data_IF_844223686705
#
_entry.id   IF_844223686705
#
_cell.length_a   1.000
_cell.length_b   1.000
_cell.length_c   1.000
_cell.angle_alpha   90.00
_cell.angle_beta   90.00
_cell.angle_gamma   90.00
#
_symmetry.space_group_name_H-M   'P 1'
#
loop_
_entity.id
_entity.type
_entity.pdbx_description
1 polymer ?
#
# COMPACT_ATOMS: atom_id res chain seq x y z
N UNK A 1 -4.59 -10.53 38.41
CA UNK A 1 -4.87 -10.00 37.00
C UNK A 1 -5.27 -11.87 36.35
N UNK A 2 -6.41 -12.34 36.13
CA UNK A 2 -6.62 -13.60 35.66
C UNK A 2 -7.05 -13.48 34.11
N UNK A 3 -6.50 -13.75 33.21
CA UNK A 3 -6.25 -13.58 32.01
C UNK A 3 -7.03 -14.70 31.14
N UNK A 4 -7.87 -14.57 30.76
CA UNK A 4 -8.86 -15.47 29.58
C UNK A 4 -8.89 -15.47 28.42
N UNK A 5 -9.07 -16.27 27.29
CA UNK A 5 -9.12 -16.14 26.00
C UNK A 5 -10.63 -16.99 25.62
N UNK A 6 -10.60 -16.35 24.11
CA UNK A 6 -12.15 -16.90 24.02
C UNK A 6 -12.18 -16.21 22.38
N UNK A 7 -12.79 -16.96 21.82
CA UNK A 7 -13.33 -16.35 20.32
C UNK A 7 -13.95 -14.75 20.56
N UNK A 8 -14.02 -14.32 19.33
CA UNK A 8 -14.54 -13.07 19.20
C UNK A 8 -16.09 -13.16 19.24
N UNK A 9 -16.93 -11.82 19.99
CA UNK A 9 -18.10 -12.00 20.15
C UNK A 9 -18.73 -10.54 19.49
N UNK A 10 -19.84 -10.30 18.92
CA UNK A 10 -20.74 -9.21 18.67
C UNK A 10 -20.61 -8.32 20.04
N UNK A 11 -20.07 -6.65 19.92
CA UNK A 11 -20.05 -6.10 20.64
C UNK A 11 -18.35 -5.80 21.41
N UNK A 12 -17.46 -6.93 20.90
CA UNK A 12 -16.08 -6.62 21.43
C UNK A 12 -15.57 -5.42 20.71
N UNK A 13 -16.10 -5.19 19.65
CA UNK A 13 -15.47 -3.85 18.97
C UNK A 13 -15.74 -2.57 20.16
N UNK A 14 -16.71 -2.28 19.93
CA UNK A 14 -17.50 -1.06 21.27
C UNK A 14 -16.51 -1.37 22.77
N UNK A 15 -16.68 -2.61 23.25
CA UNK A 15 -16.39 -2.85 24.67
C UNK A 15 -14.30 -2.39 24.73
N UNK A 16 -13.66 -2.71 23.50
CA UNK A 16 -12.15 -2.76 23.41
C UNK A 16 -12.30 -1.60 23.33
N UNK A 17 -12.81 -0.68 22.36
CA UNK A 17 -12.60 0.76 21.91
C UNK A 17 -12.61 2.41 23.20
N UNK A 18 -13.62 1.25 23.98
CA UNK A 18 -13.48 1.93 25.19
C UNK A 18 -12.82 1.79 26.14
N UNK A 19 -12.32 0.62 25.86
CA UNK A 19 -10.22 0.57 27.06
C UNK A 19 -9.17 1.06 26.27
N UNK A 20 -9.05 0.90 24.34
CA UNK A 20 -8.10 1.43 23.85
C UNK A 20 -8.13 2.60 23.31
N UNK A 21 -9.38 3.05 23.46
CA UNK A 21 -10.02 4.71 22.94
C UNK A 21 -8.95 4.25 21.80
N UNK A 22 -9.49 5.74 20.28
CA UNK A 22 -9.15 5.84 19.21
C UNK A 22 -7.30 4.98 18.58
N UNK A 23 -7.70 5.29 17.41
CA UNK A 23 -6.40 4.09 17.13
C UNK A 23 -5.32 5.40 17.37
N UNK A 24 -4.02 4.83 17.75
CA UNK A 24 -2.57 6.21 17.85
C UNK A 24 -1.73 5.79 16.59
N UNK A 25 -1.80 4.92 15.77
CA UNK A 25 -1.15 4.50 15.16
C UNK A 25 -1.64 4.60 13.44
N UNK A 26 -1.06 4.57 12.25
CA UNK A 26 -1.99 4.50 11.06
C UNK A 26 -1.92 2.84 10.79
N UNK A 27 -1.30 2.07 11.59
CA UNK A 27 -1.66 0.32 11.42
C UNK A 27 -3.02 0.31 12.45
N UNK A 28 -2.78 0.81 13.33
CA UNK A 28 -4.10 0.17 14.29
C UNK A 28 -5.20 0.81 13.53
N UNK A 29 -5.46 2.33 12.69
CA UNK A 29 -6.70 2.76 11.89
C UNK A 29 -7.00 1.31 10.60
N UNK A 30 -5.79 1.05 10.42
CA UNK A 30 -5.59 0.01 9.32
C UNK A 30 -6.56 -1.39 9.42
N UNK A 31 -5.71 -1.71 10.76
CA UNK A 31 -5.90 -3.21 11.14
C UNK A 31 -7.03 -3.90 11.99
N UNK A 32 -7.61 -2.44 13.01
CA UNK A 32 -8.77 -2.51 14.09
C UNK A 32 -9.94 -2.99 12.95
N UNK A 33 -9.74 -2.55 12.17
CA UNK A 33 -11.58 -2.78 11.06
C UNK A 33 -11.54 -4.40 10.50
N UNK A 34 -10.71 -4.99 10.68
CA UNK A 34 -10.29 -6.35 10.60
C UNK A 34 -10.28 -7.32 11.72
N UNK A 35 -11.04 -7.05 12.69
CA UNK A 35 -11.02 -7.46 14.22
C UNK A 35 -12.71 -7.28 14.09
N UNK A 36 -12.77 -8.95 13.89
CA UNK A 36 -14.42 -9.52 13.63
C UNK A 36 -14.70 -10.91 13.78
N UNK A 37 -15.66 -11.63 13.79
CA UNK A 37 -15.66 -12.42 13.97
C UNK A 37 -15.51 -13.81 13.34
N UNK A 38 -14.59 -14.62 13.64
CA UNK A 38 -14.45 -16.17 12.63
C UNK A 38 -15.54 -16.33 11.60
N UNK A 39 -14.46 -16.49 10.61
CA UNK A 39 -15.18 -16.46 9.63
C UNK A 39 -14.27 -17.32 8.37
N UNK A 40 -15.15 -18.02 7.48
CA UNK A 40 -14.21 -18.82 6.20
C UNK A 40 -14.07 -18.40 4.75
N UNK A 41 -14.85 -17.05 4.63
CA UNK A 41 -14.70 -16.68 3.19
C UNK A 41 -14.82 -15.34 3.30
N UNK A 42 -13.76 -14.23 3.55
CA UNK A 42 -12.21 -15.13 3.47
C UNK A 42 -12.41 -15.51 5.06
N UNK A 43 -11.17 -16.79 5.13
CA UNK A 43 -10.72 -17.06 6.29
C UNK A 43 -10.03 -16.11 6.81
N UNK A 44 -10.55 -15.97 8.43
CA UNK A 44 -9.78 -15.42 9.16
C UNK A 44 -10.35 -16.37 10.58
N UNK A 45 -9.42 -15.98 12.07
CA UNK A 45 -9.62 -16.19 13.29
C UNK A 45 -9.21 -15.03 14.51
N UNK A 46 -10.24 -14.57 15.23
CA UNK A 46 -9.73 -13.97 15.78
C UNK A 46 -9.84 -14.13 17.01
N UNK A 47 -9.15 -13.38 18.28
CA UNK A 47 -9.23 -13.88 19.44
C UNK A 47 -9.31 -12.75 20.25
N UNK A 48 -9.31 -12.52 21.58
CA UNK A 48 -10.31 -11.56 22.50
C UNK A 48 -9.24 -12.07 23.94
N UNK A 49 -8.70 -11.07 24.57
CA UNK A 49 -8.15 -11.78 25.80
C UNK A 49 -9.25 -10.74 26.88
N UNK A 50 -9.48 -11.45 28.07
CA UNK A 50 -10.13 -10.32 28.92
C UNK A 50 -9.49 -10.97 30.42
N UNK A 51 -9.34 -9.54 31.21
CA UNK A 51 -9.02 -9.76 32.35
C UNK A 51 -10.03 -9.91 33.32
N UNK A 52 -10.55 -11.10 34.16
CA UNK A 52 -11.64 -10.76 34.94
C UNK A 52 -11.24 -10.36 36.85
N UNK A 53 -11.95 -9.12 36.67
CA UNK A 53 -11.95 -8.46 37.82
C UNK A 53 -12.76 -8.44 38.68
N UNK A 54 -13.26 -8.70 39.37
CA UNK A 54 -14.23 -8.95 40.67
C UNK A 54 -15.73 -10.26 40.10
N UNK A 55 -15.16 -10.75 39.63
CA UNK A 55 -16.13 -11.62 38.31
C UNK A 55 -16.79 -11.30 37.30
N UNK A 56 -16.57 -10.45 37.06
CA UNK A 56 -16.42 -9.34 35.67
C UNK A 56 -15.40 -9.54 35.09
N UNK A 57 -15.74 -10.04 33.61
CA UNK A 57 -14.46 -10.47 32.08
C UNK A 57 -14.83 -9.14 31.61
N UNK A 58 -13.80 -8.26 31.45
CA UNK A 58 -12.88 -7.09 30.61
C UNK A 58 -12.49 -7.69 29.86
N UNK A 59 -12.56 -7.51 28.06
CA UNK A 59 -12.04 -6.87 27.35
C UNK A 59 -10.51 -6.37 27.09
N UNK A 60 -9.47 -6.81 27.27
CA UNK A 60 -8.23 -5.68 27.21
C UNK A 60 -7.43 -6.24 26.28
N UNK A 61 -7.75 -7.11 25.31
CA UNK A 61 -6.54 -7.38 24.14
C UNK A 61 -7.39 -7.92 23.18
N UNK A 62 -6.90 -8.20 21.81
CA UNK A 62 -7.83 -8.77 20.76
C UNK A 62 -6.19 -9.05 19.48
N UNK A 63 -6.37 -10.50 18.92
CA UNK A 63 -5.39 -10.63 17.55
C UNK A 63 -6.63 -11.32 16.47
N UNK A 64 -5.86 -11.09 15.67
CA UNK A 64 -6.26 -11.49 14.16
C UNK A 64 -5.65 -12.00 13.66
N UNK A 65 -5.81 -13.10 13.01
CA UNK A 65 -5.05 -13.69 11.59
C UNK A 65 -5.92 -13.86 10.43
N UNK A 66 -5.42 -13.23 9.11
CA UNK A 66 -6.51 -14.04 7.95
C UNK A 66 -5.84 -13.74 6.87
N UNK A 67 -6.45 -14.45 5.78
CA UNK A 67 -5.85 -14.39 4.89
C UNK A 67 -6.18 -12.88 3.83
N UNK A 68 -5.10 -13.29 3.14
CA UNK A 68 -5.12 -11.81 1.64
C UNK A 68 -5.23 -12.33 0.28
N UNK A 69 -6.20 -11.87 -0.23
CA UNK A 69 -6.67 -12.41 -1.94
C UNK A 69 -5.46 -11.76 -2.80
N UNK A 70 -4.90 -10.48 -2.50
CA UNK A 70 -3.64 -9.61 -3.18
C UNK A 70 -2.47 -10.68 -3.22
N UNK A 71 -1.95 -10.74 -1.62
CA UNK A 71 -0.94 -11.37 -1.67
C UNK A 71 -1.16 -12.84 -0.67
N UNK A 72 -1.27 -13.87 -1.16
CA UNK A 72 -2.11 -15.09 -0.43
C UNK A 72 -0.60 -16.18 0.27
N UNK A 73 0.44 -15.57 0.08
CA UNK A 73 1.54 -16.27 0.64
C UNK A 73 1.84 -16.30 1.94
N UNK A 74 1.20 -15.11 2.61
CA UNK A 74 1.33 -14.92 4.00
C UNK A 74 -0.10 -14.26 4.42
N UNK A 75 -0.36 -14.64 5.56
CA UNK A 75 -1.32 -14.54 5.97
C UNK A 75 -1.16 -13.15 7.15
N UNK A 76 -1.88 -12.47 7.31
CA UNK A 76 -2.12 -11.13 7.91
C UNK A 76 -2.29 -10.79 9.30
N UNK A 77 -1.28 -10.93 10.35
CA UNK A 77 -1.47 -10.82 11.99
C UNK A 77 -1.72 -9.44 12.08
N UNK A 78 -2.43 -9.43 13.14
CA UNK A 78 -2.77 -8.44 14.28
C UNK A 78 -2.70 -8.38 15.61
N UNK A 79 -1.96 -7.96 16.29
CA UNK A 79 -2.32 -8.24 17.81
C UNK A 79 -2.70 -6.31 18.49
N UNK A 80 -3.34 -6.46 19.90
CA UNK A 80 -3.52 -4.99 20.34
C UNK A 80 -3.67 -5.33 21.53
N UNK A 81 -2.75 -4.89 22.30
CA UNK A 81 -3.46 -5.40 23.91
C UNK A 81 -3.13 -3.76 24.60
N UNK A 82 -4.22 -3.37 25.40
CA UNK A 82 -4.48 -2.38 26.36
C UNK A 82 -3.21 -2.18 26.75
N UNK A 83 -2.89 -0.56 27.57
CA UNK A 83 -2.05 -0.22 27.63
C UNK A 83 -1.02 -0.63 29.08
N UNK A 84 -2.45 -0.54 29.96
CA UNK A 84 -1.88 -1.18 31.37
C UNK A 84 -1.92 -2.44 31.51
N UNK A 85 -1.89 -3.54 30.69
CA UNK A 85 -1.58 -5.00 30.49
C UNK A 85 -0.38 -5.43 29.38
N UNK A 86 -0.17 -4.79 29.26
CA UNK A 86 1.14 -5.03 28.28
C UNK A 86 2.17 -5.41 29.12
N UNK A 87 3.67 -5.87 28.36
CA UNK A 87 4.18 -6.97 29.25
C UNK A 87 4.28 -7.68 30.32
N UNK A 88 2.77 -8.34 30.21
CA UNK A 88 2.31 -9.07 31.44
C UNK A 88 2.12 -10.48 30.53
N UNK A 89 2.63 -10.51 29.11
CA UNK A 89 2.61 -11.82 28.23
C UNK A 89 1.54 -12.19 27.52
N UNK A 90 0.25 -11.28 28.01
CA UNK A 90 -1.42 -11.40 26.96
C UNK A 90 -0.55 -11.30 25.19
N UNK A 91 0.07 -10.55 25.05
CA UNK A 91 0.52 -10.27 23.45
C UNK A 91 1.18 -11.37 22.64
N UNK A 92 2.47 -11.91 23.54
CA UNK A 92 2.85 -13.71 23.19
C UNK A 92 1.85 -14.54 23.20
N UNK A 93 1.02 -14.59 24.16
CA UNK A 93 -0.05 -15.88 23.95
C UNK A 93 -0.77 -15.17 23.08
N UNK A 94 -1.55 -14.26 22.69
CA UNK A 94 -2.24 -14.25 21.65
C UNK A 94 -1.88 -14.41 20.62
N UNK A 95 -0.64 -14.17 19.91
CA UNK A 95 0.19 -14.27 18.84
C UNK A 95 0.35 -16.13 18.88
N UNK A 96 0.87 -16.60 19.85
CA UNK A 96 0.96 -17.72 19.44
C UNK A 96 -0.61 -18.64 19.56
N UNK A 97 -1.17 -18.34 20.02
CA UNK A 97 -2.59 -18.52 19.49
C UNK A 97 -3.31 -18.45 18.12
N UNK A 98 -3.09 -17.43 17.65
CA UNK A 98 -2.86 -16.95 16.46
C UNK A 98 -1.92 -18.44 14.69
N UNK A 99 -0.90 -18.38 15.41
CA UNK A 99 0.30 -19.17 15.21
C UNK A 99 -0.52 -20.92 15.20
N UNK A 100 -0.92 -21.12 16.12
CA UNK A 100 -1.84 -22.20 16.01
C UNK A 100 -3.30 -22.43 14.90
N UNK A 101 -3.81 -21.36 14.98
CA UNK A 101 -4.88 -21.21 14.11
C UNK A 101 -4.36 -20.73 12.87
N UNK A 102 -3.28 -20.23 12.27
CA UNK A 102 -2.68 -20.37 10.85
C UNK A 102 -1.95 -21.63 10.75
N UNK A 103 -1.79 -22.34 11.42
CA UNK A 103 -1.78 -23.53 11.07
C UNK A 103 -2.83 -24.92 10.67
N UNK A 104 -4.19 -24.17 10.67
CA UNK A 104 -5.05 -24.61 10.42
C UNK A 104 -5.99 -23.88 9.24
N UNK A 105 -4.95 -22.95 8.33
CA UNK A 105 -5.66 -22.20 7.33
C UNK A 105 -6.10 -23.42 6.31
N UNK A 106 -6.91 -23.06 5.62
CA UNK A 106 -7.35 -24.33 4.48
C UNK A 106 -6.08 -23.78 3.13
N UNK A 107 -5.63 -22.68 3.42
CA UNK A 107 -4.56 -22.55 2.34
C UNK A 107 -3.50 -23.08 2.44
N UNK A 108 -3.27 -23.71 3.62
CA UNK A 108 -2.13 -24.31 4.27
C UNK A 108 -0.82 -23.27 4.47
N UNK A 109 -1.36 -22.22 4.33
CA UNK A 109 -0.10 -20.93 4.19
C UNK A 109 0.01 -20.60 5.98
N UNK A 110 1.02 -20.59 6.93
CA UNK A 110 1.73 -20.50 7.90
C UNK A 110 2.33 -19.64 8.47
N UNK A 111 3.06 -18.72 7.48
CA UNK A 111 3.97 -17.65 7.60
C UNK A 111 2.71 -16.38 7.77
N UNK A 112 3.14 -15.75 8.68
CA UNK A 112 2.33 -14.58 9.42
C UNK A 112 3.39 -13.44 8.66
N UNK A 113 2.30 -12.13 8.55
CA UNK A 113 2.96 -10.71 8.15
C UNK A 113 2.45 -9.94 9.12
N UNK A 114 2.70 -9.03 9.24
CA UNK A 114 2.10 -7.35 9.83
C UNK A 114 3.22 -6.39 9.60
N UNK A 115 2.23 -5.15 9.68
CA UNK A 115 2.80 -3.68 9.84
C UNK A 115 3.42 -3.05 11.13
N UNK A 116 4.53 -2.60 11.35
CA UNK A 116 4.94 -1.93 12.16
C UNK A 116 5.84 -0.16 12.21
N UNK A 117 5.64 -0.11 13.06
CA UNK A 117 6.42 1.84 12.93
C UNK A 117 8.01 1.22 13.66
N UNK A 118 8.86 1.71 13.22
CA UNK A 118 9.97 1.82 13.98
C UNK A 118 10.09 2.16 15.20
N UNK A 119 10.67 1.71 16.16
CA UNK A 119 10.88 2.81 17.27
C UNK A 119 9.86 2.32 18.48
N UNK A 120 8.56 1.55 17.87
CA UNK A 120 7.31 1.37 18.78
C UNK A 120 7.67 0.35 19.50
N UNK A 121 6.46 0.13 20.40
CA UNK A 121 6.61 -0.96 21.40
C UNK A 121 5.84 -2.07 20.35
N UNK A 122 5.45 -2.21 19.53
CA UNK A 122 4.63 -3.10 18.46
C UNK A 122 6.17 -3.36 17.76
N UNK A 123 6.75 -2.78 17.08
CA UNK A 123 8.35 -3.08 16.69
C UNK A 123 9.29 -4.10 17.59
N UNK A 124 9.32 -3.83 19.00
CA UNK A 124 9.89 -4.17 19.56
C UNK A 124 9.03 -6.00 20.07
N UNK A 125 8.47 -5.96 20.00
CA UNK A 125 6.87 -7.34 19.97
C UNK A 125 7.38 -7.67 18.82
N UNK A 126 7.31 -7.79 17.29
CA UNK A 126 7.52 -8.36 16.91
C UNK A 126 8.96 -8.74 16.42
N UNK A 127 9.91 -7.93 16.58
CA UNK A 127 11.97 -8.71 16.52
C UNK A 127 11.76 -9.77 17.88
N UNK A 128 11.25 -9.81 18.73
CA UNK A 128 10.84 -10.16 20.29
C UNK A 128 10.26 -11.71 19.75
N UNK A 129 8.98 -11.70 18.73
CA UNK A 129 8.52 -12.50 18.12
C UNK A 129 9.03 -13.49 16.86
N UNK A 130 10.38 -13.13 16.94
CA UNK A 130 11.29 -13.66 15.90
C UNK A 130 10.98 -12.88 14.12
N UNK A 131 10.07 -12.35 14.20
CA UNK A 131 9.74 -11.69 12.57
C UNK A 131 10.53 -10.56 12.23
N UNK A 132 10.85 -10.80 11.03
CA UNK A 132 12.13 -10.10 10.42
C UNK A 132 11.21 -9.14 9.32
N UNK A 133 12.03 -7.84 9.23
CA UNK A 133 11.82 -6.76 8.01
C UNK A 133 12.23 -7.47 6.52
N UNK A 134 11.15 -7.48 5.63
CA UNK A 134 10.87 -7.98 4.90
C UNK A 134 10.83 -6.79 3.63
N UNK A 135 9.88 -5.79 3.85
CA UNK A 135 9.84 -4.45 2.98
C UNK A 135 9.76 -3.24 4.49
N UNK A 136 10.18 -2.05 3.34
CA UNK A 136 9.96 -0.86 3.90
C UNK A 136 9.28 0.20 3.26
N UNK A 137 7.79 0.90 3.35
CA UNK A 137 7.38 1.96 2.73
C UNK A 137 7.26 3.10 3.25
N UNK A 138 7.06 3.94 3.08
CA UNK A 138 7.13 5.54 2.76
C UNK A 138 6.42 6.59 2.45
N UNK A 139 5.54 7.31 3.13
CA UNK A 139 4.85 8.34 2.05
C UNK A 139 5.61 9.86 1.90
N UNK A 140 5.74 10.15 0.59
CA UNK A 140 6.76 11.21 0.31
C UNK A 140 5.75 12.11 -0.46
N UNK A 141 6.02 13.81 -0.06
CA UNK A 141 5.35 14.45 -0.61
C UNK A 141 6.32 15.35 -1.41
N UNK A 142 5.68 15.33 -3.12
CA UNK A 142 6.90 16.29 -3.51
C UNK A 142 6.32 17.35 -4.12
N UNK A 143 7.36 18.39 -3.66
CA UNK A 143 6.64 19.81 -3.47
C UNK A 143 6.68 19.85 -5.35
N UNK A 144 5.31 21.00 -5.86
CA UNK A 144 5.61 21.67 -6.60
C UNK A 144 7.17 22.15 -7.57
N UNK A 145 7.12 22.30 -8.44
CA UNK A 145 8.04 22.23 -9.36
C UNK A 145 9.64 21.96 -9.07
N UNK A 146 9.80 20.70 -8.21
CA UNK A 146 10.86 19.74 -7.63
C UNK A 146 11.81 19.94 -8.50
N UNK A 147 11.33 18.88 -10.09
CA UNK A 147 11.60 18.66 -10.85
C UNK A 147 11.95 19.47 -12.31
N UNK A 148 12.59 19.70 -12.76
CA UNK A 148 12.73 19.98 -14.44
C UNK A 148 11.47 19.49 -15.23
N UNK A 149 11.32 20.31 -16.19
CA UNK A 149 9.88 19.43 -17.37
C UNK A 149 11.53 18.91 -18.25
N UNK A 150 10.62 18.21 -18.55
CA UNK A 150 11.64 17.28 -19.67
C UNK A 150 11.15 18.23 -21.05
N UNK A 151 11.97 17.77 -21.83
CA UNK A 151 11.64 18.52 -23.38
C UNK A 151 11.85 17.11 -24.30
N UNK A 152 10.20 17.15 -24.44
CA UNK A 152 10.31 15.87 -25.68
C UNK A 152 10.24 16.37 -27.36
N UNK A 153 11.09 15.29 -27.82
CA UNK A 153 11.42 15.90 -29.23
C UNK A 153 11.83 16.92 -29.69
N UNK A 154 11.35 17.68 -30.24
CA UNK A 154 11.86 18.98 -31.49
C UNK A 154 11.57 20.18 -29.93
N UNK A 155 11.14 19.80 -28.90
CA UNK A 155 10.23 20.81 -27.88
C UNK A 155 9.38 21.59 -27.90
N UNK A 156 8.49 21.06 -29.43
CA UNK A 156 7.22 21.80 -29.71
C UNK A 156 5.97 20.66 -28.86
N UNK A 157 4.68 21.48 -28.86
CA UNK A 157 3.92 20.60 -28.04
C UNK A 157 3.20 19.81 -28.48
N UNK A 158 3.33 19.42 -29.88
CA UNK A 158 2.97 18.45 -30.69
C UNK A 158 3.50 17.08 -30.31
N UNK A 159 5.20 16.98 -30.23
CA UNK A 159 6.39 16.22 -29.90
C UNK A 159 5.45 16.05 -28.17
N UNK A 160 5.25 16.74 -27.34
CA UNK A 160 4.72 16.36 -26.20
C UNK A 160 3.52 15.78 -25.86
N UNK A 161 2.60 16.08 -26.62
CA UNK A 161 1.23 15.31 -26.95
C UNK A 161 1.33 13.98 -27.81
N UNK A 162 2.67 13.97 -28.27
CA UNK A 162 2.97 12.22 -28.94
C UNK A 162 3.44 11.74 -27.90
N UNK A 163 4.02 11.96 -26.79
CA UNK A 163 4.74 11.03 -25.62
C UNK A 163 3.48 10.83 -24.40
N UNK A 164 3.10 12.15 -24.67
CA UNK A 164 2.52 12.48 -23.00
C UNK A 164 0.80 12.37 -23.32
N UNK A 165 0.24 10.80 -22.55
CA UNK A 165 -1.41 10.67 -23.02
C UNK A 165 -2.05 10.85 -21.71
N UNK A 166 -3.41 11.63 -21.54
CA UNK A 166 -4.53 11.33 -20.64
C UNK A 166 -5.23 9.86 -21.33
N UNK A 167 -5.14 8.74 -20.27
CA UNK A 167 -5.51 7.77 -20.43
C UNK A 167 -6.73 7.00 -19.51
N UNK A 168 -7.62 6.69 -20.03
CA UNK A 168 -8.67 5.94 -19.48
C UNK A 168 -7.97 4.98 -18.40
N UNK A 169 -8.66 4.73 -17.34
CA UNK A 169 -8.78 4.20 -16.11
C UNK A 169 -8.95 2.72 -16.35
N UNK A 170 -10.01 2.63 -17.23
CA UNK A 170 -10.51 1.16 -17.60
C UNK A 170 -9.72 0.55 -18.79
N UNK A 171 -8.49 0.95 -19.21
CA UNK A 171 -7.58 0.60 -20.51
C UNK A 171 -6.77 -0.61 -19.91
N UNK A 172 -7.42 -1.51 -21.05
CA UNK A 172 -6.50 -2.93 -20.89
C UNK A 172 -5.06 -2.91 -21.14
N UNK A 173 -4.59 -1.75 -22.25
CA UNK A 173 -2.65 -1.36 -22.02
C UNK A 173 -2.76 -1.13 -20.59
N UNK A 174 -3.29 0.24 -20.07
CA UNK A 174 -2.79 0.14 -18.41
C UNK A 174 -2.79 -0.93 -17.43
N UNK A 175 -3.75 -1.60 -17.47
CA UNK A 175 -3.77 -2.49 -16.57
C UNK A 175 -3.17 -3.72 -16.37
N UNK A 176 -2.53 -3.91 -17.53
CA UNK A 176 -1.62 -4.72 -17.94
C UNK A 176 -0.47 -4.70 -17.68
N UNK A 177 0.18 -3.35 -17.72
CA UNK A 177 1.51 -2.70 -17.10
C UNK A 177 1.42 -2.38 -16.04
N UNK A 178 -0.04 -1.99 -15.32
CA UNK A 178 0.10 -1.86 -13.90
C UNK A 178 0.40 -3.33 -13.16
N UNK A 179 -0.33 -4.09 -13.37
CA UNK A 179 -0.02 -5.92 -12.85
C UNK A 179 1.12 -6.20 -13.17
N UNK A 180 1.58 -5.98 -14.25
CA UNK A 180 3.42 -6.17 -14.41
C UNK A 180 4.39 -5.37 -13.48
N UNK A 181 4.05 -4.29 -13.15
CA UNK A 181 4.67 -3.16 -12.13
C UNK A 181 4.27 -3.88 -10.97
N UNK A 182 3.20 -4.12 -10.53
CA UNK A 182 2.83 -3.97 -9.54
C UNK A 182 3.76 -5.70 -8.66
N UNK A 183 3.16 -6.67 -9.88
CA UNK A 183 4.22 -8.05 -9.42
C UNK A 183 6.00 -7.86 -9.50
N UNK A 184 6.23 -7.07 -10.14
CA UNK A 184 7.85 -6.71 -10.01
C UNK A 184 8.15 -6.24 -9.20
N UNK A 185 7.62 -5.27 -8.31
CA UNK A 185 7.89 -4.62 -7.02
C UNK A 185 7.65 -5.62 -5.51
N UNK A 186 6.93 -6.26 -5.96
CA UNK A 186 6.32 -7.13 -4.58
C UNK A 186 6.76 -8.56 -4.93
N UNK A 187 8.47 -8.66 -5.37
CA UNK A 187 8.68 -9.97 -5.31
C UNK A 187 9.07 -10.86 -4.19
N UNK A 188 9.25 -9.65 -2.72
CA UNK A 188 9.06 -10.23 -1.31
C UNK A 188 7.92 -11.12 -1.10
N UNK A 189 6.93 -10.69 -1.63
CA UNK A 189 5.92 -11.19 -1.03
C UNK A 189 4.93 -11.48 -2.71
N UNK A 190 5.80 -12.07 -3.62
CA UNK A 190 4.67 -12.35 -4.25
C UNK A 190 2.62 -12.49 -4.48
N UNK A 191 2.45 -11.45 -5.69
CA UNK A 191 0.51 -11.09 -5.69
C UNK A 191 -0.09 -12.65 -6.06
N UNK A 192 -1.50 -12.62 -5.94
CA UNK A 192 -1.71 -13.77 -6.47
C UNK A 192 -1.78 -13.17 -7.96
N UNK A 193 -2.49 -14.10 -9.29
CA UNK A 193 -2.97 -13.75 -10.26
C UNK A 193 -3.48 -12.46 -10.16
N UNK A 194 -2.76 -11.46 -11.33
CA UNK A 194 -3.10 -10.16 -11.18
C UNK A 194 -3.74 -9.98 -13.09
N UNK A 195 -4.90 -10.84 -13.11
CA UNK A 195 -5.88 -10.40 -14.36
C UNK A 195 -6.06 -9.32 -14.41
N UNK A 196 -6.39 -8.66 -15.92
CA UNK A 196 -6.78 -7.52 -15.90
C UNK A 196 -8.01 -7.15 -15.38
N UNK A 197 -9.24 -7.84 -14.97
CA UNK A 197 -9.97 -7.92 -14.61
C UNK A 197 -9.86 -6.95 -12.98
N UNK A 198 -8.96 -8.36 -12.47
CA UNK A 198 -8.29 -8.11 -10.81
C UNK A 198 -7.85 -6.80 -10.86
N UNK A 199 -6.84 -6.27 -11.72
CA UNK A 199 -5.71 -4.73 -11.89
C UNK A 199 -7.14 -4.24 -11.91
N UNK A 200 -7.67 -3.96 -12.81
CA UNK A 200 -8.90 -2.62 -13.00
C UNK A 200 -9.31 -2.89 -11.50
N UNK A 201 -10.20 -3.65 -10.94
CA UNK A 201 -10.92 -3.69 -9.67
C UNK A 201 -10.27 -3.07 -8.57
N UNK A 202 -8.97 -3.45 -8.42
CA UNK A 202 -8.22 -3.56 -7.41
C UNK A 202 -7.24 -1.96 -7.55
N UNK A 203 -7.13 -0.72 -8.47
CA UNK A 203 -6.58 -0.09 -8.90
C UNK A 203 -6.78 0.77 -9.74
N UNK A 204 -7.65 0.86 -10.38
CA UNK A 204 -8.51 1.78 -11.19
C UNK A 204 -9.74 1.75 -11.84
N UNK A 205 -10.40 0.97 -10.37
CA UNK A 205 -11.84 1.06 -10.52
C UNK A 205 -12.23 2.41 -9.66
N UNK A 206 -13.51 3.48 -9.96
CA UNK A 206 -13.42 4.66 -9.19
C UNK A 206 -14.14 4.07 -7.40
N UNK A 207 -14.31 2.60 -7.35
CA UNK A 207 -14.67 2.45 -6.12
C UNK A 207 -13.29 2.02 -5.40
N UNK A 208 -12.03 2.13 -6.10
CA UNK A 208 -10.68 1.78 -5.16
C UNK A 208 -10.37 3.10 -5.46
N UNK A 209 -10.82 4.38 -5.94
CA UNK A 209 -10.70 5.73 -5.74
C UNK A 209 -9.74 6.33 -7.42
N UNK A 210 -9.79 5.45 -8.32
CA UNK A 210 -8.98 6.40 -9.09
C UNK A 210 -9.72 6.95 -9.48
N UNK A 211 -9.29 8.40 -10.41
CA UNK A 211 -10.53 9.14 -11.39
C UNK A 211 -9.14 9.72 -12.06
N UNK A 212 -8.43 9.27 -12.45
CA UNK A 212 -7.10 10.00 -13.68
C UNK A 212 -6.42 9.14 -13.72
N UNK A 213 -5.81 9.07 -15.59
CA UNK A 213 -4.35 8.18 -15.86
C UNK A 213 -3.80 9.05 -16.57
N UNK A 214 -2.62 8.96 -16.07
CA UNK A 214 -1.57 9.90 -17.31
C UNK A 214 -0.32 8.93 -17.98
N UNK A 215 0.11 8.65 -19.28
CA UNK A 215 1.13 7.83 -19.56
C UNK A 215 2.41 8.53 -20.06
N UNK A 216 3.49 7.98 -19.95
CA UNK A 216 4.33 8.46 -20.54
C UNK A 216 4.66 6.97 -21.78
N UNK A 217 4.92 7.69 -23.20
CA UNK A 217 5.28 6.82 -24.02
C UNK A 217 6.93 6.85 -25.03
N UNK A 218 7.31 5.91 -25.64
CA UNK A 218 8.37 6.16 -26.33
C UNK A 218 7.82 6.89 -27.23
N UNK A 219 9.26 7.72 -27.64
CA UNK A 219 8.81 8.18 -29.16
C UNK A 219 8.75 7.33 -30.17
N UNK A 220 7.37 7.29 -31.34
CA UNK A 220 7.21 6.70 -32.23
C UNK A 220 8.53 6.36 -32.97
N UNK A 221 8.80 5.04 -33.11
CA UNK A 221 10.08 4.35 -34.28
C UNK A 221 9.59 5.24 -35.50
N UNK A 222 10.72 5.85 -36.04
CA UNK A 222 10.26 5.63 -37.58
C UNK A 222 10.77 4.76 -38.38
N UNK A 223 9.99 4.30 -39.02
CA UNK A 223 9.57 3.17 -39.63
C UNK A 223 10.53 3.24 -41.35
N UNK A 224 11.79 3.59 -40.97
CA UNK A 224 12.56 3.18 -41.74
C UNK A 224 13.18 1.99 -41.77
N UNK A 225 12.35 0.92 -42.93
CA UNK A 225 13.50 0.02 -42.92
C UNK A 225 13.05 -1.69 -42.95
N UNK A 226 11.34 -1.83 -42.39
CA UNK A 226 11.20 -3.24 -42.14
C UNK A 226 9.61 -3.70 -41.83
N UNK A 227 8.94 -4.17 -43.07
CA UNK A 227 7.57 -4.32 -43.11
C UNK A 227 6.73 -5.26 -41.79
N UNK A 228 7.00 -4.16 -40.78
CA UNK A 228 6.11 -4.39 -39.71
C UNK A 228 5.21 -3.73 -39.17
N UNK A 229 3.87 -3.70 -38.96
CA UNK A 229 2.54 -2.72 -38.69
C UNK A 229 3.25 -1.97 -37.35
N UNK A 230 3.53 -0.94 -37.26
CA UNK A 230 4.55 0.19 -36.33
C UNK A 230 3.31 0.07 -35.95
N UNK A 231 2.84 0.26 -34.47
CA UNK A 231 2.14 0.48 -33.33
C UNK A 231 2.23 2.29 -33.61
N UNK A 232 0.41 2.48 -33.80
CA UNK A 232 0.19 4.18 -34.21
C UNK A 232 0.44 4.75 -33.03
N UNK A 233 1.08 4.31 -31.51
CA UNK A 233 1.36 5.30 -30.57
C UNK A 233 2.51 4.27 -29.99
N UNK A 234 3.35 5.03 -29.88
CA UNK A 234 4.80 4.55 -28.45
C UNK A 234 4.20 3.38 -27.40
N UNK A 235 5.35 2.59 -27.23
CA UNK A 235 5.26 1.72 -26.19
C UNK A 235 4.87 2.38 -25.11
N UNK A 236 3.98 2.26 -24.04
CA UNK A 236 3.70 2.53 -22.45
C UNK A 236 5.45 2.69 -21.85
N UNK A 237 5.85 3.39 -21.45
CA UNK A 237 7.28 3.51 -20.21
C UNK A 237 7.11 3.71 -18.83
N UNK A 238 5.92 4.76 -18.71
CA UNK A 238 5.47 5.32 -17.37
C UNK A 238 4.09 5.37 -17.11
N UNK A 239 3.33 5.35 -16.07
CA UNK A 239 2.30 5.60 -15.71
C UNK A 239 2.03 6.04 -14.43
N UNK A 240 1.00 7.28 -14.48
CA UNK A 240 0.69 8.03 -12.94
C UNK A 240 -0.79 7.68 -13.11
N UNK A 241 -1.33 7.20 -11.72
CA UNK A 241 -2.44 7.12 -11.39
C UNK A 241 -3.15 8.03 -10.45
N UNK A 242 -3.82 8.91 -10.29
CA UNK A 242 -4.42 9.54 -9.62
C UNK A 242 -5.69 9.18 -8.00
N UNK A 243 -5.59 9.01 -7.16
CA UNK A 243 -6.87 8.62 -6.33
C UNK A 243 -7.13 10.19 -6.02
N UNK A 244 -8.63 10.30 -6.21
CA UNK A 244 -9.45 11.21 -4.61
C UNK A 244 -9.11 10.47 -3.33
N UNK A 245 -9.36 11.87 -2.48
CA UNK A 245 -9.68 10.83 -1.00
C UNK A 245 -10.63 10.45 -0.70
N UNK A 246 -10.54 9.14 -0.33
CA UNK A 246 -11.58 8.73 0.17
C UNK A 246 -12.68 9.23 1.19
N UNK A 247 -13.35 10.37 0.53
CA UNK A 247 -13.93 10.90 1.79
C UNK A 247 -14.28 10.12 3.28
N UNK A 248 -13.83 10.23 4.44
CA UNK A 248 -13.75 9.82 5.54
C UNK A 248 -15.62 9.65 5.32
N UNK A 249 -16.15 8.46 6.03
CA UNK A 249 -17.70 8.33 5.92
C UNK A 249 -18.40 9.64 6.75
N UNK A 250 -18.69 10.37 5.97
CA UNK A 250 -19.86 11.48 6.39
C UNK A 250 -19.75 12.74 5.52
N UNK A 251 -18.53 12.95 4.71
CA UNK A 251 -18.38 14.27 3.96
C UNK A 251 -19.15 14.11 2.49
N UNK A 252 -19.66 15.04 1.91
CA UNK A 252 -20.93 15.43 1.13
C UNK A 252 -19.76 15.02 -0.09
N UNK A 253 -19.72 14.24 -1.07
CA UNK A 253 -19.11 13.87 -2.97
C UNK A 253 -19.69 14.96 -3.30
N UNK A 254 -19.01 16.40 -3.28
CA UNK A 254 -19.74 17.25 -4.54
C UNK A 254 -19.26 18.83 -3.93
N UNK A 255 -17.78 18.45 -4.01
CA UNK A 255 -17.13 20.18 -3.69
C UNK A 255 -16.09 19.95 -4.64
N UNK A 256 -16.03 20.68 -5.85
CA UNK A 256 -14.79 20.99 -6.60
C UNK A 256 -13.61 22.02 -5.65
N UNK A 257 -13.95 22.12 -5.01
CA UNK A 257 -12.51 22.71 -3.94
C UNK A 257 -12.10 21.84 -2.88
N UNK A 258 -11.06 21.18 -3.34
CA UNK A 258 -9.92 20.63 -2.80
C UNK A 258 -9.07 21.99 -2.04
N UNK A 259 -8.58 21.71 -1.20
CA UNK A 259 -8.36 23.43 -0.16
C UNK A 259 -7.02 23.04 -0.99
N UNK A 260 -6.69 24.52 -1.69
CA UNK A 260 -5.11 24.69 -2.06
C UNK A 260 -4.47 24.14 -1.79
N UNK A 261 -3.43 23.28 -1.70
CA UNK A 261 -2.53 22.48 -0.95
C UNK A 261 -1.95 21.64 -0.29
N UNK A 262 -3.34 20.64 -0.51
CA UNK A 262 -3.22 19.03 -0.17
C UNK A 262 -2.69 18.26 -1.60
N UNK A 263 -1.69 17.78 -1.05
CA UNK A 263 -1.09 16.92 -2.13
C UNK A 263 -2.28 15.34 -3.05
N UNK A 264 -1.69 15.68 -3.92
CA UNK A 264 -2.81 14.68 -4.91
C UNK A 264 -2.17 13.24 -4.61
N UNK A 265 -2.60 11.90 -3.99
CA UNK A 265 -2.18 11.07 -4.03
C UNK A 265 -2.27 10.26 -5.50
N UNK A 266 -0.92 9.45 -5.70
CA UNK A 266 -0.31 8.79 -6.64
C UNK A 266 0.06 7.73 -6.92
N UNK A 267 -0.40 6.75 -7.68
CA UNK A 267 0.59 5.32 -7.78
C UNK A 267 1.60 5.81 -9.31
N UNK A 268 2.85 5.95 -8.98
CA UNK A 268 3.72 5.98 -9.75
C UNK A 268 4.40 4.66 -10.32
N UNK A 269 3.88 4.33 -11.30
CA UNK A 269 5.14 3.21 -11.53
C UNK A 269 5.38 2.79 -13.43
N UNK A 270 6.51 2.40 -13.78
CA UNK A 270 6.92 1.82 -15.37
C UNK A 270 6.65 0.74 -15.77
N UNK A 271 6.93 0.57 -17.24
CA UNK A 271 6.94 -0.61 -17.87
C UNK A 271 8.25 -1.61 -17.73
N UNK A 272 8.06 -2.76 -16.75
CA UNK A 272 9.34 -2.95 -15.81
C UNK A 272 10.36 -4.03 -16.72
N UNK A 273 10.20 -4.14 -18.16
CA UNK A 273 11.29 -4.35 -19.36
C UNK A 273 11.87 -3.26 -19.64
N UNK A 274 12.25 -1.76 -18.77
CA UNK A 274 12.94 -1.05 -19.68
C UNK A 274 14.02 -1.39 -18.49
N UNK A 275 15.31 -0.58 -19.15
CA UNK A 275 16.27 -0.57 -18.58
C UNK A 275 16.34 0.22 -17.38
N UNK A 276 16.94 -0.26 -15.86
CA UNK A 276 17.06 1.16 -14.68
C UNK A 276 17.51 2.20 -15.14
N UNK A 277 17.98 2.87 -16.07
CA UNK A 277 18.53 3.61 -16.62
C UNK A 277 17.05 4.45 -17.76
N UNK A 278 16.37 3.44 -18.22
CA UNK A 278 15.20 3.81 -18.70
C UNK A 278 13.94 3.78 -18.09
N UNK A 279 13.99 3.02 -16.93
CA UNK A 279 12.90 3.32 -15.87
C UNK A 279 12.95 4.61 -15.59
N UNK A 280 14.46 4.30 -14.92
CA UNK A 280 14.47 6.48 -14.30
C UNK A 280 14.53 7.52 -14.86
N UNK A 281 14.17 7.43 -16.12
CA UNK A 281 13.90 8.61 -16.78
C UNK A 281 12.77 8.62 -17.10
N UNK A 282 11.83 7.62 -17.41
CA UNK A 282 10.60 8.01 -17.70
C UNK A 282 9.73 8.09 -16.18
N UNK A 283 10.11 7.86 -15.13
CA UNK A 283 10.24 7.85 -14.04
C UNK A 283 9.91 9.63 -13.48
N UNK A 284 10.89 9.85 -13.09
CA UNK A 284 12.03 11.55 -13.91
C UNK A 284 10.69 12.36 -14.08
N UNK A 285 10.98 12.12 -15.46
CA UNK A 285 10.52 12.89 -16.86
C UNK A 285 8.44 12.79 -15.81
N UNK A 286 8.20 12.03 -16.26
CA UNK A 286 6.45 11.88 -15.90
C UNK A 286 6.06 12.37 -14.42
N UNK A 287 7.31 11.96 -13.12
CA UNK A 287 6.95 13.14 -11.83
C UNK A 287 7.24 14.20 -12.18
N UNK A 288 8.12 14.33 -12.73
CA UNK A 288 8.27 16.41 -13.39
C UNK A 288 6.99 17.39 -14.22
N UNK A 289 6.11 16.30 -14.84
CA UNK A 289 4.94 16.62 -15.36
C UNK A 289 3.65 16.45 -14.14
N UNK A 290 3.42 15.65 -13.75
CA UNK A 290 2.41 15.69 -12.32
C UNK A 290 2.68 16.32 -10.85
N UNK A 291 3.86 16.61 -10.76
CA UNK A 291 4.08 17.71 -9.89
C UNK A 291 4.86 18.79 -10.56
N UNK A 292 4.32 19.56 -11.29
CA UNK A 292 4.75 20.96 -11.68
C UNK A 292 3.97 21.66 -11.23
N UNK A 293 2.30 21.93 -10.86
CA UNK A 293 1.96 22.82 -10.41
C UNK A 293 1.16 22.47 -8.97
N UNK A 294 1.14 21.31 -8.37
CA UNK A 294 0.86 20.72 -7.50
C UNK A 294 1.69 19.73 -6.63
N UNK A 295 1.19 19.53 -5.25
CA UNK A 295 2.41 18.33 -4.67
C UNK A 295 1.68 17.07 -4.91
N UNK A 296 2.38 16.13 -5.02
CA UNK A 296 2.35 14.91 -5.23
C UNK A 296 2.55 13.75 -3.87
N UNK A 297 1.67 13.02 -3.46
CA UNK A 297 1.90 11.82 -2.48
C UNK A 297 2.30 10.55 -3.39
N UNK A 298 3.32 10.42 -3.18
CA UNK A 298 3.51 9.29 -3.15
C UNK A 298 3.60 7.90 -2.16
N UNK A 299 4.02 6.62 -2.12
CA UNK A 299 3.86 5.74 -1.54
C UNK A 299 5.57 5.31 -2.21
N UNK A 300 6.39 5.53 -1.41
CA UNK A 300 8.05 4.91 -1.92
C UNK A 300 8.18 3.61 -0.89
N UNK A 301 8.29 2.17 -1.73
CA UNK A 301 8.76 1.05 -1.02
C UNK A 301 10.20 0.72 -1.62
N UNK A 302 11.34 0.02 -0.92
CA UNK A 302 12.16 -0.40 -0.62
C UNK A 302 12.34 -0.74 -2.05
N UNK A 303 11.54 -1.40 -2.66
CA UNK A 303 11.75 -2.57 -3.59
C UNK A 303 11.54 -1.75 -4.92
N UNK A 304 11.02 0.03 -5.20
CA UNK A 304 10.45 0.34 -6.27
C UNK A 304 12.10 1.69 -6.68
N UNK A 305 13.07 0.69 -6.85
CA UNK A 305 14.44 1.13 -7.24
C UNK A 305 14.53 2.70 -8.05
N UNK A 306 13.87 2.82 -9.31
CA UNK A 306 13.35 3.89 -10.18
C UNK A 306 12.88 5.04 -9.44
N UNK A 307 11.73 4.73 -8.39
CA UNK A 307 11.37 5.74 -7.75
C UNK A 307 12.08 6.58 -6.68
N UNK A 308 12.54 5.56 -5.84
CA UNK A 308 13.55 6.31 -5.49
C UNK A 308 14.70 6.56 -5.64
N UNK A 309 15.46 6.38 -6.67
CA UNK A 309 16.93 7.27 -7.34
C UNK A 309 16.29 8.11 -7.82
N UNK A 310 14.74 8.28 -8.08
CA UNK A 310 14.46 9.92 -8.38
C UNK A 310 14.06 10.81 -7.13
N UNK A 311 13.61 9.88 -6.34
CA UNK A 311 12.78 10.52 -5.17
C UNK A 311 13.96 11.38 -3.83
N UNK A 312 15.19 10.43 -3.94
CA UNK A 312 15.88 10.15 -2.62
C UNK A 312 16.60 11.58 -2.81
N UNK A 313 17.17 11.84 -4.01
CA UNK A 313 17.75 13.22 -4.19
C UNK A 313 16.93 14.68 -4.00
N UNK A 314 15.59 14.60 -3.54
CA UNK A 314 14.61 15.11 -3.71
C UNK A 314 14.52 15.11 -2.26
N UNK A 315 14.28 14.65 -1.40
CA UNK A 315 14.50 14.18 -0.06
C UNK A 315 15.38 15.12 0.60
N UNK A 316 16.60 14.56 -0.26
CA UNK A 316 18.00 15.14 0.24
C UNK A 316 18.19 16.41 -0.04
N UNK A 317 17.90 17.17 -0.90
CA UNK A 317 17.71 19.04 -1.46
C UNK A 317 16.38 19.44 -0.61
N UNK A 318 15.67 18.64 -0.15
CA UNK A 318 14.42 19.27 0.79
C UNK A 318 13.30 19.87 -0.52
N UNK A 319 13.21 19.03 -1.57
CA UNK A 319 12.23 19.50 -2.59
C UNK A 319 11.47 17.86 -2.13
N UNK A 320 11.50 17.82 -1.40
CA UNK A 320 10.22 16.42 -1.05
C UNK A 320 10.80 16.19 0.08
N UNK A 321 9.50 15.58 1.17
CA UNK A 321 9.30 15.39 2.56
C UNK A 321 9.05 14.66 2.65
N UNK A 322 9.13 13.43 4.33
CA UNK A 322 8.36 12.26 4.56
C UNK A 322 7.28 12.85 4.72
N UNK A 323 5.25 12.44 4.75
CA UNK A 323 4.41 12.11 5.38
C UNK A 323 4.22 11.31 6.36
N UNK A 324 4.43 11.38 7.78
CA UNK A 324 3.76 10.59 8.34
C UNK A 324 5.15 9.57 8.92
N UNK A 325 4.94 8.08 9.77
CA UNK A 325 6.15 8.01 9.98
C UNK A 325 6.43 6.48 9.07
N UNK A 326 7.42 6.10 8.68
CA UNK A 326 8.10 4.97 7.90
C UNK A 326 7.06 3.83 8.59
N UNK A 327 7.03 2.55 7.72
CA UNK A 327 6.25 1.44 7.93
C UNK A 327 7.08 0.39 7.55
N UNK A 328 7.14 -0.86 8.27
CA UNK A 328 7.98 -1.67 8.19
C UNK A 328 7.19 -2.94 8.15
N UNK A 329 7.45 -3.67 6.82
CA UNK A 329 6.37 -5.16 6.51
C UNK A 329 7.26 -5.93 7.34
N UNK A 330 7.15 -6.85 8.61
CA UNK A 330 7.56 -7.63 9.31
C UNK A 330 6.71 -9.09 8.63
N UNK A 331 7.99 -10.16 9.02
CA UNK A 331 7.11 -11.47 8.21
C UNK A 331 8.04 -12.67 9.10
N UNK A 332 7.61 -13.54 9.60
CA UNK A 332 8.29 -15.07 9.90
C UNK A 332 9.21 -15.02 8.88
N UNK A 333 10.36 -15.75 9.01
CA UNK A 333 11.70 -15.85 8.24
C UNK A 333 11.13 -16.96 7.22
N UNK A 334 11.87 -16.90 5.97
CA UNK A 334 11.81 -17.40 5.06
C UNK A 334 12.10 -19.39 5.12
#
# INVERSE_FOLDING_TARGET
MAITYREWRDGDDLALLEIWGGPETEQARQFRGTLAPSGNAPWRRCIVAEDVVDGVAIPVAAGVVHEASLHPQRLWAYVEVDRQHRRAGVGSTLLTMLRHEAAQSPSGVTRLRTKVEPGTPGAAFVEAAGLVPVQRSRLVVVEPGALKLPVFGDGSEAAASEQVEDLATGSVELSDVVGRYYSSVHGWDSPGELSIATVQRLFLDELSGAHGAIVLRAPKASAFGQGVPVSRKGRLEAFAISYAELAAAGGNPGGADAPSGQPTDVFLGHEPKLSEDEARAAVRDLLALIAFQHPVLLELDDSMAALSAVVGPLLAGGQARLQGAETLVVSDPA
#
